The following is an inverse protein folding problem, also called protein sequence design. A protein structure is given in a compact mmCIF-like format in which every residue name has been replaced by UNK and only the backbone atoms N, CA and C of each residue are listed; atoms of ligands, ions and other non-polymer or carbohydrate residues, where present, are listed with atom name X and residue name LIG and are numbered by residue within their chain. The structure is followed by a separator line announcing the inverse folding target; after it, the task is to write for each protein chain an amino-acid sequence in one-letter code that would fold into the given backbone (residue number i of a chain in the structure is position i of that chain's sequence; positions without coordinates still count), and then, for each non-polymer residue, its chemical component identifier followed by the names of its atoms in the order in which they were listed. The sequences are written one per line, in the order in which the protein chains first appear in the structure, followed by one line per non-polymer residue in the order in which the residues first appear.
data_IF_429784765449
#
_entry.id   IF_429784765449
#
_cell.length_a   1.000
_cell.length_b   1.000
_cell.length_c   1.000
_cell.angle_alpha   90.00
_cell.angle_beta   90.00
_cell.angle_gamma   90.00
#
_symmetry.space_group_name_H-M   'P 1'
#
loop_
_entity.id
_entity.type
_entity.pdbx_description
1 polymer ?
#
# COMPACT_ATOMS: atom_id res chain seq x y z
N UNK A 1 -4.82 -1.57 -14.91
CA UNK A 1 -3.32 -1.67 -15.73
C UNK A 1 -3.54 -2.64 -16.15
N UNK A 2 -2.72 -2.34 -16.93
CA UNK A 2 -2.07 -3.62 -18.56
C UNK A 2 -1.25 -3.62 -18.26
N UNK A 3 -0.99 -5.12 -18.30
CA UNK A 3 0.82 -5.63 -18.91
C UNK A 3 0.25 -6.36 -20.14
N UNK A 4 0.86 -5.78 -20.91
CA UNK A 4 1.18 -6.75 -22.12
C UNK A 4 2.70 -7.48 -22.63
N UNK A 5 2.09 -8.42 -23.38
CA UNK A 5 3.36 -9.53 -23.61
C UNK A 5 4.04 -8.86 -25.15
N UNK A 6 4.83 -8.28 -25.41
CA UNK A 6 4.98 -7.97 -27.21
C UNK A 6 5.55 -9.10 -27.30
N UNK A 7 5.91 -10.44 -26.94
CA UNK A 7 6.56 -11.50 -27.91
C UNK A 7 4.80 -11.96 -28.51
N UNK A 8 4.12 -12.22 -27.58
CA UNK A 8 2.42 -12.49 -28.02
C UNK A 8 1.19 -12.14 -28.08
N UNK A 9 1.61 -10.25 -28.09
CA UNK A 9 0.81 -9.60 -27.93
C UNK A 9 -0.93 -10.04 -26.92
N UNK A 10 -0.33 -11.24 -25.53
CA UNK A 10 -1.09 -11.49 -25.03
C UNK A 10 -1.49 -10.57 -23.93
N UNK A 11 -2.46 -10.13 -23.16
CA UNK A 11 -2.91 -8.71 -21.91
C UNK A 11 -3.12 -9.55 -21.18
N UNK A 12 -2.50 -8.56 -19.77
CA UNK A 12 -3.17 -8.94 -18.16
C UNK A 12 -3.58 -7.76 -17.74
N UNK A 13 -5.34 -7.58 -18.04
CA UNK A 13 -6.23 -6.79 -17.70
C UNK A 13 -6.15 -6.41 -16.02
N UNK A 14 -5.53 -5.91 -15.14
CA UNK A 14 -6.15 -5.91 -13.61
C UNK A 14 -6.59 -4.52 -13.14
N UNK A 15 -7.78 -5.02 -12.37
CA UNK A 15 -8.50 -3.58 -11.90
C UNK A 15 -8.38 -3.92 -10.43
N UNK A 16 -7.55 -2.14 -9.93
CA UNK A 16 -7.22 -2.35 -8.72
C UNK A 16 -8.79 -1.69 -8.23
N UNK A 17 -9.51 -2.19 -7.31
CA UNK A 17 -10.70 -1.08 -6.56
C UNK A 17 -10.43 -0.37 -5.91
N UNK A 18 -10.80 0.55 -5.96
CA UNK A 18 -10.97 1.56 -4.53
C UNK A 18 -11.74 1.48 -3.74
N UNK A 19 -11.50 1.84 -2.98
CA UNK A 19 -11.85 1.60 -1.23
C UNK A 19 -12.85 2.38 -1.41
N UNK A 20 -14.36 2.63 -1.68
CA UNK A 20 -15.02 3.12 -1.15
C UNK A 20 -15.87 3.41 1.07
N UNK A 21 -16.14 4.37 1.14
CA UNK A 21 -17.05 4.73 2.56
C UNK A 21 -16.84 3.80 3.28
N UNK A 22 -17.60 2.75 2.85
CA UNK A 22 -18.14 0.91 3.35
C UNK A 22 -16.73 -0.03 3.26
N UNK A 23 -15.80 0.05 3.10
CA UNK A 23 -14.68 -0.61 3.32
C UNK A 23 -14.73 -1.64 2.02
N UNK A 24 -15.52 -1.98 1.69
CA UNK A 24 -16.07 -3.44 0.81
C UNK A 24 -15.13 -3.59 -0.68
N UNK A 25 -14.46 -2.87 -0.98
CA UNK A 25 -13.25 -2.95 -1.90
C UNK A 25 -11.51 -2.86 -1.90
N UNK A 26 -11.65 -2.72 -0.08
CA UNK A 26 -10.51 -2.51 0.64
C UNK A 26 -9.83 -3.49 0.09
N UNK A 27 -8.56 -2.97 -0.55
CA UNK A 27 -7.54 -3.90 -1.55
C UNK A 27 -7.80 -4.99 -2.25
N UNK A 28 -9.18 -5.09 -2.73
CA UNK A 28 -9.18 -5.87 -3.88
C UNK A 28 -8.99 -5.42 -5.24
N UNK A 29 -8.24 -6.61 -5.95
CA UNK A 29 -8.10 -6.68 -7.22
C UNK A 29 -8.93 -8.01 -7.60
N UNK A 30 -9.00 -7.54 -9.01
CA UNK A 30 -9.32 -8.78 -10.10
C UNK A 30 -8.89 -8.51 -11.86
N UNK A 31 -9.11 -9.42 -12.46
CA UNK A 31 -8.79 -9.39 -13.55
C UNK A 31 -8.85 -10.45 -13.96
N UNK A 32 -8.36 -11.00 -15.72
CA UNK A 32 -8.25 -11.56 -16.51
C UNK A 32 -7.32 -11.20 -17.42
N UNK A 33 -6.71 -12.53 -18.04
CA UNK A 33 -5.39 -12.51 -19.37
C UNK A 33 -6.58 -12.85 -19.82
N UNK A 34 -6.10 -12.21 -21.32
CA UNK A 34 -6.83 -12.54 -23.24
C UNK A 34 -5.48 -12.55 -23.97
N UNK A 35 -5.77 -13.15 -24.91
CA UNK A 35 -4.63 -13.63 -26.26
C UNK A 35 -5.48 -12.14 -27.07
N UNK A 36 -4.49 -12.01 -28.19
CA UNK A 36 -3.87 -11.26 -28.89
C UNK A 36 -5.82 -10.77 -29.46
N UNK A 37 -6.58 -11.87 -29.78
CA UNK A 37 -7.59 -11.85 -30.48
C UNK A 37 -8.77 -11.52 -29.01
N UNK A 38 -8.64 -11.04 -28.36
CA UNK A 38 -9.25 -10.37 -27.10
C UNK A 38 -9.71 -11.41 -27.04
N UNK A 39 -9.58 -12.93 -26.48
CA UNK A 39 -10.53 -13.91 -26.22
C UNK A 39 -9.66 -14.16 -24.48
N UNK A 40 -10.52 -13.95 -23.52
CA UNK A 40 -10.30 -14.21 -22.12
C UNK A 40 -9.82 -15.76 -22.00
N UNK A 41 -8.70 -15.84 -21.30
CA UNK A 41 -8.25 -17.12 -21.45
C UNK A 41 -8.18 -17.67 -20.10
N UNK A 42 -7.78 -16.79 -19.00
CA UNK A 42 -7.98 -17.33 -17.62
C UNK A 42 -7.90 -15.98 -16.88
N UNK A 43 -8.69 -16.07 -15.40
CA UNK A 43 -9.45 -14.63 -14.59
C UNK A 43 -7.80 -15.15 -13.57
N UNK A 44 -8.49 -13.95 -12.80
CA UNK A 44 -7.43 -14.03 -11.23
C UNK A 44 -8.31 -13.35 -10.21
N UNK A 45 -8.38 -13.04 -9.28
CA UNK A 45 -8.61 -11.81 -8.67
C UNK A 45 -7.78 -12.42 -6.80
N UNK A 46 -8.16 -11.61 -5.91
CA UNK A 46 -7.24 -11.79 -4.58
C UNK A 46 -7.28 -10.12 -4.22
N UNK A 47 -6.61 -9.85 -3.01
CA UNK A 47 -6.61 -8.59 -1.97
C UNK A 47 -4.82 -8.54 -2.08
N UNK A 48 -4.47 -6.98 -2.70
CA UNK A 48 -3.06 -6.55 -3.07
C UNK A 48 -1.93 -6.95 -1.83
N UNK A 49 -2.12 -6.82 -0.82
CA UNK A 49 -1.83 -7.47 0.46
C UNK A 49 -1.95 -8.50 0.95
N UNK A 50 -2.68 -9.36 1.13
CA UNK A 50 -2.63 -10.90 1.28
C UNK A 50 -2.66 -11.84 0.43
N UNK A 51 -3.08 -11.92 -0.95
CA UNK A 51 -3.01 -13.00 -1.43
C UNK A 51 -3.84 -12.82 -3.39
N UNK A 52 -3.13 -13.53 -4.46
CA UNK A 52 -3.55 -13.63 -5.59
C UNK A 52 -3.59 -14.61 -6.09
N UNK A 53 -4.68 -15.01 -6.26
CA UNK A 53 -5.35 -16.63 -6.89
C UNK A 53 -5.52 -16.57 -8.74
N UNK A 54 -5.95 -17.15 -9.36
CA UNK A 54 -5.95 -17.54 -10.38
C UNK A 54 -7.13 -18.95 -10.87
N UNK A 55 -7.93 -18.69 -11.80
CA UNK A 55 -8.88 -19.61 -11.58
C UNK A 55 -9.48 -19.76 -13.45
N UNK A 56 -10.07 -20.89 -13.64
CA UNK A 56 -10.76 -21.14 -15.15
C UNK A 56 -11.65 -19.92 -15.50
N UNK A 57 -11.54 -19.42 -16.50
CA UNK A 57 -12.25 -17.97 -17.14
C UNK A 57 -13.87 -18.52 -16.41
N UNK A 58 -14.30 -19.79 -16.88
CA UNK A 58 -15.49 -19.95 -17.02
C UNK A 58 -16.35 -19.55 -15.75
N UNK A 59 -15.84 -19.28 -14.87
CA UNK A 59 -15.89 -19.35 -13.01
C UNK A 59 -15.91 -17.80 -12.71
N UNK A 60 -15.79 -16.74 -13.69
CA UNK A 60 -15.81 -15.53 -13.60
C UNK A 60 -17.21 -14.90 -13.41
N UNK A 61 -18.34 -15.36 -13.80
CA UNK A 61 -20.10 -14.62 -13.40
C UNK A 61 -19.85 -15.40 -11.97
N UNK A 62 -19.55 -16.74 -11.81
CA UNK A 62 -19.46 -17.22 -10.33
C UNK A 62 -18.73 -16.69 -9.19
N UNK A 63 -17.08 -15.94 -9.52
CA UNK A 63 -16.93 -15.19 -8.80
C UNK A 63 -17.46 -13.94 -8.27
N UNK A 64 -17.97 -13.04 -9.53
CA UNK A 64 -18.78 -11.85 -9.30
C UNK A 64 -20.16 -12.03 -8.36
N UNK A 65 -20.80 -13.19 -8.66
CA UNK A 65 -22.09 -13.51 -7.64
C UNK A 65 -21.43 -13.72 -6.37
N UNK A 66 -20.77 -14.77 -6.34
CA UNK A 66 -19.96 -15.03 -4.44
C UNK A 66 -19.91 -13.43 -3.74
N UNK A 67 -18.93 -12.74 -4.91
CA UNK A 67 -18.47 -11.65 -4.52
C UNK A 67 -19.64 -10.54 -3.81
N UNK A 68 -20.58 -10.46 -4.60
CA UNK A 68 -21.67 -9.32 -4.43
C UNK A 68 -22.65 -10.09 -3.19
N UNK A 69 -22.62 -11.43 -3.57
CA UNK A 69 -22.94 -12.15 -1.81
C UNK A 69 -22.28 -11.45 -0.98
N UNK A 70 -21.11 -11.54 -0.62
CA UNK A 70 -20.14 -11.31 0.30
C UNK A 70 -20.29 -9.15 0.94
N UNK A 71 -20.51 -8.86 0.00
CA UNK A 71 -21.02 -7.51 0.09
C UNK A 71 -22.22 -7.00 1.15
N UNK A 72 -22.95 -7.69 0.54
CA UNK A 72 -24.85 -7.84 1.34
C UNK A 72 -24.43 -7.81 2.74
N UNK A 73 -23.91 -9.32 2.95
CA UNK A 73 -23.94 -9.85 4.21
C UNK A 73 -22.96 -8.61 5.45
N UNK A 74 -21.84 -8.17 4.75
CA UNK A 74 -21.28 -7.21 5.86
C UNK A 74 -21.84 -5.83 5.97
N UNK A 75 -22.89 -5.36 5.10
CA UNK A 75 -23.38 -4.13 4.66
C UNK A 75 -24.32 -4.30 6.45
N UNK A 76 -25.22 -5.11 6.20
CA UNK A 76 -26.38 -5.65 7.26
C UNK A 76 -25.58 -5.62 8.67
N UNK A 77 -24.24 -6.08 8.58
CA UNK A 77 -23.80 -6.02 10.19
C UNK A 77 -23.04 -4.71 10.48
N UNK A 78 -22.99 -3.70 9.78
CA UNK A 78 -22.58 -2.42 10.08
C UNK A 78 -23.57 -1.17 10.20
N UNK A 79 -24.87 -1.95 9.69
CA UNK A 79 -26.49 -0.93 10.12
C UNK A 79 -26.86 -1.33 11.47
N UNK A 80 -26.05 -2.56 12.15
CA UNK A 80 -26.64 -2.75 13.37
C UNK A 80 -25.97 -1.99 14.53
N UNK A 81 -24.84 -1.60 14.17
CA UNK A 81 -24.31 -0.58 15.09
C UNK A 81 -24.55 0.87 15.44
N UNK A 82 -25.60 1.58 15.07
CA UNK A 82 -26.11 2.59 14.94
C UNK A 82 -27.53 2.86 15.34
N UNK A 83 -27.86 2.30 16.13
CA UNK A 83 -29.48 1.84 16.34
C UNK A 83 -29.32 2.11 18.08
N UNK A 84 -29.39 2.87 18.78
CA UNK A 84 -29.22 3.24 20.12
C UNK A 84 -29.06 4.81 20.46
N UNK A 85 -29.84 5.10 21.07
CA UNK A 85 -30.09 6.43 21.82
C UNK A 85 -29.66 7.68 21.52
N UNK A 86 -30.90 7.87 20.38
CA UNK A 86 -31.25 9.60 20.58
C UNK A 86 -31.52 10.23 21.97
N UNK A 87 -30.28 10.90 22.35
CA UNK A 87 -31.26 12.04 23.30
C UNK A 87 -30.59 13.42 23.27
N UNK A 88 -31.56 14.33 22.98
CA UNK A 88 -31.28 15.59 22.55
C UNK A 88 -30.87 16.73 24.15
N UNK A 89 -29.88 17.00 24.10
CA UNK A 89 -29.85 18.49 25.04
C UNK A 89 -28.07 19.45 24.13
N UNK A 90 -28.72 20.32 23.64
CA UNK A 90 -27.65 21.91 23.99
C UNK A 90 -27.20 22.44 25.18
N UNK A 91 -26.15 22.61 25.58
CA UNK A 91 -26.67 24.00 25.91
C UNK A 91 -25.16 24.98 25.07
N UNK A 92 -25.75 26.55 25.10
CA UNK A 92 -25.14 27.66 25.02
C UNK A 92 -23.58 28.18 25.58
N UNK A 93 -23.11 28.60 24.63
CA UNK A 93 -21.75 29.97 24.63
C UNK A 93 -21.30 30.36 26.47
N UNK A 94 -20.47 30.40 26.59
CA UNK A 94 -19.44 31.97 26.78
C UNK A 94 -17.99 31.82 26.37
N UNK A 95 -17.63 33.06 26.73
CA UNK A 95 -16.11 33.56 25.84
C UNK A 95 -15.33 33.57 26.84
N UNK A 96 -14.29 33.43 26.51
CA UNK A 96 -12.49 33.85 26.96
C UNK A 96 -11.33 33.68 26.79
N UNK A 97 -10.64 34.27 25.90
CA UNK A 97 -9.46 34.79 26.34
C UNK A 97 -8.22 33.58 25.39
N UNK A 98 -7.26 34.21 24.67
CA UNK A 98 -6.18 33.99 23.87
C UNK A 98 -5.24 33.64 25.03
N UNK A 99 -4.44 32.43 24.69
CA UNK A 99 -3.14 32.45 25.70
C UNK A 99 -2.61 31.47 25.01
N UNK A 100 -1.22 32.19 23.98
CA UNK A 100 -0.40 31.36 23.93
C UNK A 100 0.51 30.63 24.52
N UNK A 101 0.32 29.61 24.57
CA UNK A 101 1.49 28.45 24.73
C UNK A 101 2.09 27.02 23.72
N UNK A 102 3.20 27.25 23.38
CA UNK A 102 4.26 25.54 22.65
C UNK A 102 3.70 25.04 23.49
N UNK A 103 3.58 24.06 22.99
CA UNK A 103 3.60 21.94 23.36
C UNK A 103 3.49 21.46 21.54
N UNK A 104 4.20 20.80 21.67
CA UNK A 104 4.13 19.46 20.70
C UNK A 104 2.89 18.82 20.60
N UNK A 105 2.06 18.55 19.89
CA UNK A 105 1.08 17.80 19.38
C UNK A 105 1.98 16.20 19.58
N UNK A 106 2.55 15.49 20.69
CA UNK A 106 2.75 14.33 20.62
C UNK A 106 1.49 13.05 19.74
N UNK A 107 1.85 12.78 18.43
CA UNK A 107 1.38 11.89 17.88
C UNK A 107 0.68 10.40 18.99
N UNK A 108 0.14 10.42 19.65
CA UNK A 108 -0.96 9.40 20.01
C UNK A 108 -1.20 8.62 19.05
N UNK A 109 -0.30 8.19 18.37
CA UNK A 109 -0.53 6.31 17.85
C UNK A 109 -0.95 5.75 19.03
N UNK A 110 -2.50 5.46 19.08
CA UNK A 110 -3.37 4.74 19.92
C UNK A 110 -2.73 3.23 19.31
N UNK A 111 -1.70 2.62 20.03
CA UNK A 111 -0.73 1.27 19.61
C UNK A 111 -2.51 0.30 20.28
N UNK A 112 -3.36 -0.29 18.97
CA UNK A 112 -3.88 -0.93 19.05
C UNK A 112 -3.36 -1.99 19.94
N UNK A 113 -3.82 -2.80 21.49
CA UNK A 113 -3.53 -4.15 21.76
C UNK A 113 -3.35 -4.95 20.93
N UNK A 114 -2.01 -5.39 20.32
CA UNK A 114 -1.95 -7.00 19.53
C UNK A 114 -2.10 -8.24 20.82
N UNK A 115 -3.80 -8.45 20.63
CA UNK A 115 -4.07 -9.62 20.87
C UNK A 115 -3.81 -10.62 19.54
N UNK A 116 -2.61 -11.08 19.78
CA UNK A 116 -2.91 -12.13 18.13
C UNK A 116 -3.76 -13.23 18.28
N UNK A 117 -4.51 -13.29 17.35
CA UNK A 117 -4.90 -14.33 17.28
C UNK A 117 -3.86 -14.81 16.01
N UNK A 118 -3.14 -15.96 16.01
CA UNK A 118 -2.59 -17.12 15.27
C UNK A 118 -3.61 -16.97 13.97
N UNK A 119 -2.80 -16.44 13.23
CA UNK A 119 -3.89 -16.01 11.56
C UNK A 119 -3.84 -17.24 10.98
N UNK A 120 -4.74 -18.22 11.10
CA UNK A 120 -5.33 -19.31 10.56
C UNK A 120 -4.88 -19.16 8.87
N UNK A 121 -4.31 -19.23 8.66
CA UNK A 121 -4.11 -19.02 6.43
C UNK A 121 -5.42 -19.57 6.38
N UNK A 122 -5.59 -17.76 5.89
CA UNK A 122 -7.58 -17.51 5.32
C UNK A 122 -7.46 -18.25 3.95
N UNK A 123 -7.86 -19.65 3.74
CA UNK A 123 -8.22 -19.97 2.65
C UNK A 123 -8.55 -19.36 1.40
N UNK A 124 -8.61 -19.17 0.12
CA UNK A 124 -9.11 -18.21 -0.48
C UNK A 124 -10.79 -18.17 -0.74
N UNK A 125 -11.56 -17.09 -0.10
CA UNK A 125 -12.68 -17.15 0.63
C UNK A 125 -14.06 -17.81 -0.99
N UNK A 126 -13.64 -17.40 -2.13
CA UNK A 126 -14.17 -18.11 -2.89
C UNK A 126 -13.93 -19.31 -3.58
N UNK A 127 -14.93 -19.95 -3.37
CA UNK A 127 -15.39 -22.00 -3.89
C UNK A 127 -15.31 -22.09 -5.17
N UNK A 128 -14.22 -21.86 -5.99
CA UNK A 128 -14.00 -21.74 -7.46
C UNK A 128 -12.87 -22.92 -8.40
N UNK A 129 -13.89 -23.48 -9.10
CA UNK A 129 -12.89 -24.60 -9.40
C UNK A 129 -11.67 -24.24 -10.36
N UNK A 130 -10.34 -24.73 -10.29
CA UNK A 130 -9.33 -24.67 -10.46
C UNK A 130 -8.48 -23.41 -9.79
N UNK A 131 -8.76 -22.89 -8.87
CA UNK A 131 -8.12 -21.73 -8.23
C UNK A 131 -6.74 -22.74 -7.71
N UNK A 132 -6.06 -21.66 -8.14
CA UNK A 132 -4.79 -21.83 -8.12
C UNK A 132 -4.26 -20.46 -7.56
N UNK A 133 -3.42 -20.18 -6.21
CA UNK A 133 -2.40 -19.60 -5.55
C UNK A 133 -1.48 -18.88 -6.51
N UNK A 134 -1.64 -17.88 -7.15
CA UNK A 134 -0.44 -17.41 -7.35
C UNK A 134 0.82 -15.92 -7.15
N UNK A 135 0.43 -15.92 -5.73
CA UNK A 135 1.45 -14.64 -4.82
C UNK A 135 0.32 -14.53 -3.26
N UNK A 136 1.74 -14.66 -2.73
CA UNK A 136 1.35 -14.21 -1.40
C UNK A 136 2.64 -13.55 -0.55
N UNK A 137 2.59 -12.38 0.31
CA UNK A 137 3.07 -11.89 0.92
C UNK A 137 4.32 -12.33 2.22
N UNK A 138 5.74 -12.28 1.79
CA UNK A 138 5.86 -13.03 3.29
C UNK A 138 5.39 -12.48 4.23
N UNK A 139 5.23 -13.02 5.63
CA UNK A 139 5.48 -12.62 6.70
C UNK A 139 6.32 -11.19 7.26
N UNK A 140 5.55 -10.14 8.04
CA UNK A 140 6.42 -8.99 8.24
C UNK A 140 7.19 -9.74 9.55
N UNK A 141 8.28 -8.64 9.24
CA UNK A 141 9.25 -9.07 11.53
C UNK A 141 8.36 -9.00 12.31
N UNK A 142 8.64 -9.81 13.18
CA UNK A 142 7.65 -9.30 14.35
C UNK A 142 8.03 -7.94 15.18
N UNK A 143 9.52 -7.46 14.77
CA UNK A 143 9.47 -6.20 15.62
C UNK A 143 9.39 -4.72 14.24
N UNK A 144 8.46 -5.38 13.39
CA UNK A 144 8.61 -4.31 11.91
C UNK A 144 7.65 -3.08 12.75
N UNK A 145 7.01 -2.84 13.58
CA UNK A 145 5.96 -1.55 14.33
C UNK A 145 6.92 -0.87 15.10
N UNK A 146 8.63 -1.23 15.18
CA UNK A 146 9.88 -0.75 15.83
C UNK A 146 10.63 0.33 14.67
N UNK A 147 10.45 -0.40 13.50
CA UNK A 147 11.66 -0.18 12.48
C UNK A 147 10.60 0.09 11.22
N UNK A 148 9.73 1.49 11.21
CA UNK A 148 8.86 1.86 10.55
C UNK A 148 7.66 0.86 9.57
N UNK A 149 7.82 -0.36 10.24
CA UNK A 149 6.94 -1.41 9.15
C UNK A 149 7.11 -1.62 8.08
N UNK A 150 8.52 -2.05 8.15
CA UNK A 150 9.58 -2.74 6.99
C UNK A 150 8.74 -3.70 7.06
N UNK A 151 9.30 -4.42 5.45
CA UNK A 151 9.62 -5.76 5.53
C UNK A 151 11.02 -5.81 5.68
N UNK A 152 11.57 -7.24 5.50
CA UNK A 152 12.60 -7.77 5.56
C UNK A 152 13.26 -7.11 4.18
N UNK A 153 12.81 -7.41 3.24
CA UNK A 153 13.60 -6.86 2.29
C UNK A 153 14.01 -5.26 1.99
N UNK A 154 12.72 -4.62 3.11
CA UNK A 154 12.92 -3.12 2.98
C UNK A 154 14.19 -2.73 4.13
N UNK A 155 14.56 -3.64 5.11
CA UNK A 155 15.39 -3.53 6.24
C UNK A 155 16.72 -3.81 5.83
N UNK A 156 16.82 -4.75 4.37
CA UNK A 156 18.03 -4.73 3.77
C UNK A 156 18.65 -4.03 2.87
N UNK A 157 17.61 -2.95 2.05
CA UNK A 157 17.80 -2.10 1.01
C UNK A 157 19.07 -1.07 1.58
N UNK A 158 19.41 -0.71 2.85
CA UNK A 158 20.00 0.42 3.04
C UNK A 158 21.08 0.12 4.22
N UNK A 159 21.61 -1.55 4.01
CA UNK A 159 22.41 -2.21 4.57
C UNK A 159 23.36 -1.76 3.96
N UNK A 160 25.04 -1.66 4.74
CA UNK A 160 26.34 -1.15 4.38
C UNK A 160 26.71 -2.29 4.58
N UNK A 161 27.20 -2.91 3.17
CA UNK A 161 28.35 -4.18 3.17
C UNK A 161 29.14 -4.04 3.95
N UNK A 162 30.70 -4.70 3.91
CA UNK A 162 31.62 -4.64 4.75
C UNK A 162 32.66 -4.04 3.71
N UNK A 163 32.61 -4.42 2.12
CA UNK A 163 33.21 -4.40 1.16
C UNK A 163 32.55 -2.71 0.59
N UNK A 164 32.68 -2.17 0.46
CA UNK A 164 31.82 -1.06 -0.23
C UNK A 164 32.61 -0.77 -1.67
N UNK A 165 34.23 -1.02 -1.84
CA UNK A 165 35.36 -0.25 -3.52
C UNK A 165 34.52 -0.13 -4.47
N UNK A 166 33.45 -1.16 -4.33
CA UNK A 166 32.40 -1.41 -5.87
C UNK A 166 31.59 -0.76 -5.61
N UNK A 167 31.22 -0.25 -4.54
CA UNK A 167 29.75 1.11 -4.80
C UNK A 167 30.03 2.29 -5.62
N UNK A 168 29.52 3.48 -6.45
CA UNK A 168 29.64 4.74 -6.56
C UNK A 168 29.32 5.58 -5.59
N UNK A 169 30.42 6.69 -5.31
CA UNK A 169 29.89 7.56 -4.72
C UNK A 169 28.47 8.10 -4.48
N UNK A 170 27.64 7.94 -5.64
CA UNK A 170 26.36 8.29 -5.71
C UNK A 170 25.22 7.38 -5.40
N UNK A 171 26.22 6.04 -4.73
CA UNK A 171 25.05 5.14 -4.03
C UNK A 171 24.41 6.03 -2.62
N UNK A 172 23.22 5.11 -3.04
CA UNK A 172 22.00 6.27 -1.83
C UNK A 172 22.59 5.66 -0.49
N UNK A 173 23.39 4.37 -0.08
CA UNK A 173 23.89 4.12 1.29
C UNK A 173 24.92 4.86 2.01
N UNK A 174 25.45 5.79 1.34
CA UNK A 174 26.31 7.10 1.16
C UNK A 174 25.57 8.16 1.71
N UNK A 175 24.77 8.26 1.70
CA UNK A 175 23.55 9.44 2.06
C UNK A 175 23.81 9.89 3.52
N UNK A 176 24.48 10.86 4.43
CA UNK A 176 24.39 11.24 5.89
C UNK A 176 23.00 11.53 6.29
N UNK A 177 22.39 12.13 5.79
CA UNK A 177 21.05 12.14 6.35
C UNK A 177 20.09 11.53 6.31
N UNK A 178 20.15 10.27 6.04
CA UNK A 178 19.87 8.83 6.09
C UNK A 178 20.34 8.31 7.13
N UNK A 179 21.21 8.84 8.56
CA UNK A 179 22.20 8.28 9.47
C UNK A 179 21.78 9.56 10.49
N UNK A 180 22.20 10.83 10.01
CA UNK A 180 22.20 12.13 10.76
C UNK A 180 21.36 13.10 10.00
N UNK A 181 19.86 12.87 10.45
CA UNK A 181 19.07 13.82 9.86
C UNK A 181 18.89 15.63 10.00
N UNK A 182 17.93 16.03 9.52
CA UNK A 182 17.58 17.44 10.00
C UNK A 182 19.15 18.03 8.96
N UNK A 183 20.18 18.17 9.66
CA UNK A 183 21.13 19.29 9.55
C UNK A 183 21.45 19.05 7.66
N UNK A 184 21.78 17.86 7.78
CA UNK A 184 22.86 17.09 6.79
C UNK A 184 21.42 16.80 5.51
N UNK A 185 20.17 16.78 5.53
CA UNK A 185 19.20 17.10 4.68
C UNK A 185 19.30 18.33 4.40
N UNK A 186 19.21 19.39 4.96
CA UNK A 186 19.00 20.94 4.58
C UNK A 186 20.11 21.14 3.66
N UNK A 187 21.29 20.34 3.66
CA UNK A 187 22.73 20.85 3.46
C UNK A 187 22.80 20.40 2.17
N UNK A 188 22.45 18.64 1.90
CA UNK A 188 21.82 18.47 0.78
C UNK A 188 21.17 18.77 -0.44
N UNK A 189 20.03 19.34 0.00
CA UNK A 189 18.69 19.74 -0.71
C UNK A 189 19.19 21.09 -0.92
N UNK A 190 19.96 22.07 -0.37
CA UNK A 190 20.80 23.46 -0.77
C UNK A 190 21.44 23.34 -1.89
N UNK A 191 22.50 21.99 -1.34
CA UNK A 191 23.54 21.70 -2.61
C UNK A 191 23.09 21.45 -4.03
N UNK A 192 21.50 20.36 -4.08
CA UNK A 192 21.64 20.13 -5.06
C UNK A 192 20.36 21.27 -5.60
N UNK A 193 20.14 22.60 -4.96
CA UNK A 193 19.28 23.48 -5.15
C UNK A 193 20.51 24.47 -5.98
N UNK A 194 21.01 24.85 -5.32
CA UNK A 194 22.58 25.17 -6.04
C UNK A 194 22.92 24.89 -7.48
N UNK A 195 23.24 23.63 -7.69
CA UNK A 195 23.46 23.31 -8.36
C UNK A 195 22.83 23.38 -9.36
N UNK A 196 21.47 22.89 -9.21
CA UNK A 196 20.50 22.96 -10.30
C UNK A 196 20.16 24.79 -10.89
N UNK A 197 20.29 25.85 -10.10
CA UNK A 197 20.68 27.06 -10.51
C UNK A 197 22.37 27.43 -11.40
N UNK A 198 23.18 26.90 -11.20
CA UNK A 198 24.21 27.21 -11.83
C UNK A 198 23.92 26.13 -13.45
N UNK A 199 23.60 25.08 -13.45
CA UNK A 199 22.83 24.68 -14.54
C UNK A 199 22.00 25.84 -15.59
N UNK A 200 21.07 26.12 -15.08
CA UNK A 200 20.13 26.65 -15.46
C UNK A 200 21.03 28.22 -16.10
N UNK A 201 21.88 28.60 -15.29
CA UNK A 201 22.53 29.88 -15.66
C UNK A 201 23.29 29.72 -16.65
N UNK A 202 23.91 28.60 -17.08
CA UNK A 202 25.05 27.95 -17.97
C UNK A 202 24.24 27.24 -19.06
N UNK A 203 22.92 27.31 -19.28
CA UNK A 203 21.81 26.79 -20.16
C UNK A 203 22.19 25.37 -20.45
N UNK A 204 22.61 24.57 -19.04
CA UNK A 204 23.04 23.08 -19.72
C UNK A 204 21.91 22.14 -18.85
N UNK A 205 21.21 20.97 -19.45
CA UNK A 205 20.63 20.16 -19.16
C UNK A 205 21.45 18.81 -18.11
N UNK A 206 21.10 18.02 -16.86
CA UNK A 206 21.50 17.64 -16.51
C UNK A 206 21.46 16.33 -17.20
N UNK A 207 22.66 15.21 -17.29
CA UNK A 207 22.49 14.22 -18.06
C UNK A 207 22.43 13.13 -17.31
N UNK A 208 21.77 12.30 -17.08
CA UNK A 208 21.77 10.72 -16.62
C UNK A 208 23.38 10.59 -16.89
N UNK A 209 23.56 9.49 -15.93
CA UNK A 209 25.00 8.70 -15.87
C UNK A 209 24.47 7.45 -16.02
#
# INVERSE_FOLDING_TARGET
MEITSHMTGWKAILAFHSCGWFGKDLHRIDGYIQDDKKKKQRAFCGNWLDSFYSFNISQWDEYLKQYKNHQSKNTSMLQNTVAGDSDTSSPSSSTASFHKTQSDPSMNLDLVPEDKPKVKLEKCRYNLDGLTLLWKPFPRPPNHSKYYSFTYFAMQLNEMPEDVSHLPPTDCRFRPDMHEASFEKNRLEEKQRAARKEMKKLNKEPEPV
#
